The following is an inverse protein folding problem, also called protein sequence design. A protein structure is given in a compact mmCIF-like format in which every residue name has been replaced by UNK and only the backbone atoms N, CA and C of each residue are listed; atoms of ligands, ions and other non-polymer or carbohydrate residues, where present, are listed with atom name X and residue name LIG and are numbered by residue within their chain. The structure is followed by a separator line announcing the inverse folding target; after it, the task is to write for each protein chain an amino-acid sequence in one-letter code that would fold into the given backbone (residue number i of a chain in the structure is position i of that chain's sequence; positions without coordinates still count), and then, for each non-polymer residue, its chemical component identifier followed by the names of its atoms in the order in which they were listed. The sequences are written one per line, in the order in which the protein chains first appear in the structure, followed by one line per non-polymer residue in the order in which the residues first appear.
data_IF_004698014957
#
_entry.id   IF_004698014957
#
_cell.length_a   1.000
_cell.length_b   1.000
_cell.length_c   1.000
_cell.angle_alpha   90.00
_cell.angle_beta   90.00
_cell.angle_gamma   90.00
#
_symmetry.space_group_name_H-M   'P 1'
#
loop_
_entity.id
_entity.type
_entity.pdbx_description
1 polymer ?
#
# COMPACT_ATOMS: atom_id res chain seq x y z
N UNK A 1 -9.57 -36.20 -6.08
CA UNK A 1 -9.74 -35.14 -6.46
C UNK A 1 -8.28 -35.08 -7.38
N UNK A 2 -8.77 -33.98 -8.91
CA UNK A 2 -7.15 -33.61 -9.65
C UNK A 2 -6.21 -32.19 -8.94
N UNK A 3 -5.25 -32.10 -9.18
CA UNK A 3 -4.35 -31.16 -8.38
C UNK A 3 -4.25 -29.99 -9.10
N UNK A 4 -4.54 -29.11 -7.82
CA UNK A 4 -4.80 -27.36 -8.21
C UNK A 4 -3.28 -26.90 -8.64
N UNK A 5 -3.23 -26.67 -10.49
CA UNK A 5 -2.38 -26.27 -10.78
C UNK A 5 -1.77 -24.75 -10.83
N UNK A 6 -0.23 -25.09 -10.31
CA UNK A 6 0.49 -23.78 -10.10
C UNK A 6 0.31 -22.94 -11.26
N UNK A 7 -0.07 -22.03 -11.57
CA UNK A 7 0.04 -21.13 -12.83
C UNK A 7 1.68 -20.39 -12.77
N UNK A 8 2.26 -21.45 -13.39
CA UNK A 8 4.15 -21.25 -14.14
C UNK A 8 3.58 -20.11 -14.93
N UNK A 9 3.88 -18.67 -14.21
CA UNK A 9 4.16 -17.41 -15.03
C UNK A 9 4.93 -17.64 -16.06
N UNK A 10 4.01 -18.24 -17.82
CA UNK A 10 5.12 -18.47 -18.50
C UNK A 10 5.89 -17.32 -19.50
N UNK A 11 7.27 -17.15 -19.22
CA UNK A 11 7.89 -16.75 -20.07
C UNK A 11 7.65 -16.44 -21.54
N UNK A 12 6.78 -16.72 -21.91
CA UNK A 12 6.39 -16.76 -23.36
C UNK A 12 4.92 -15.90 -22.84
N UNK A 13 4.63 -15.12 -24.70
CA UNK A 13 3.73 -13.97 -24.53
C UNK A 13 3.18 -14.39 -25.84
N UNK A 14 1.68 -14.16 -26.07
CA UNK A 14 1.52 -13.65 -27.71
C UNK A 14 0.95 -12.04 -27.71
N UNK A 15 1.82 -12.31 -28.90
CA UNK A 15 0.96 -10.78 -29.73
C UNK A 15 0.42 -10.70 -30.54
N UNK A 16 -1.11 -10.41 -30.44
CA UNK A 16 -2.22 -10.86 -31.44
C UNK A 16 -1.74 -8.99 -32.24
N UNK A 17 -2.08 -8.92 -33.70
CA UNK A 17 -2.39 -8.04 -34.39
C UNK A 17 -3.09 -8.05 -35.57
N UNK A 18 -4.54 -8.00 -35.68
CA UNK A 18 -5.43 -8.26 -36.87
C UNK A 18 -5.79 -9.86 -36.89
N UNK A 19 -5.55 -10.61 -37.42
CA UNK A 19 -5.26 -11.76 -37.74
C UNK A 19 -4.32 -12.83 -37.27
N UNK A 20 -3.00 -12.12 -37.09
CA UNK A 20 -2.05 -12.56 -37.12
C UNK A 20 -1.56 -12.68 -35.86
N UNK A 21 -1.44 -13.79 -34.86
CA UNK A 21 -0.74 -14.24 -33.94
C UNK A 21 0.88 -14.56 -34.02
N UNK A 22 1.62 -14.15 -33.09
CA UNK A 22 3.05 -14.41 -32.94
C UNK A 22 3.67 -14.44 -31.09
N UNK A 23 4.31 -15.79 -31.07
CA UNK A 23 4.63 -15.66 -29.52
C UNK A 23 5.85 -15.25 -29.37
N UNK A 24 6.44 -14.58 -28.30
CA UNK A 24 7.09 -14.07 -28.21
C UNK A 24 8.34 -14.49 -26.88
N UNK A 25 9.77 -14.45 -26.27
CA UNK A 25 10.06 -13.85 -25.24
C UNK A 25 9.63 -12.77 -24.19
N UNK A 26 8.41 -12.89 -23.28
CA UNK A 26 8.46 -11.16 -22.33
C UNK A 26 9.06 -10.18 -22.80
N UNK A 27 8.67 -9.26 -22.90
CA UNK A 27 9.38 -7.90 -23.13
C UNK A 27 9.22 -7.55 -21.72
N UNK A 28 10.53 -6.79 -21.21
CA UNK A 28 10.99 -6.10 -20.06
C UNK A 28 10.26 -5.11 -19.41
N UNK A 29 9.96 -4.12 -21.06
CA UNK A 29 9.45 -2.91 -20.65
C UNK A 29 8.25 -3.01 -22.10
N UNK A 30 7.66 -1.62 -21.50
CA UNK A 30 6.43 -1.63 -22.60
C UNK A 30 7.01 -1.03 -24.04
N UNK A 31 8.60 -0.18 -23.66
CA UNK A 31 8.88 0.41 -25.14
C UNK A 31 9.55 -0.90 -25.88
N UNK A 32 10.10 -1.93 -25.43
CA UNK A 32 10.33 -3.08 -25.82
C UNK A 32 9.44 -4.10 -26.56
N UNK A 33 8.13 -3.56 -25.88
CA UNK A 33 6.77 -4.68 -26.62
C UNK A 33 6.53 -3.92 -27.73
N UNK A 34 6.35 -2.23 -27.97
CA UNK A 34 6.33 -1.25 -29.03
C UNK A 34 7.00 -2.04 -30.07
N UNK A 35 8.69 -2.03 -29.88
CA UNK A 35 9.72 -2.07 -30.77
C UNK A 35 9.39 -3.59 -31.35
N UNK A 36 8.98 -4.37 -30.53
CA UNK A 36 8.79 -6.13 -31.07
C UNK A 36 7.24 -6.23 -31.94
N UNK A 37 6.70 -5.32 -31.49
CA UNK A 37 5.38 -5.63 -32.22
C UNK A 37 5.47 -4.82 -33.39
N UNK A 38 6.19 -3.41 -33.43
CA UNK A 38 6.32 -2.76 -34.67
C UNK A 38 7.63 -3.85 -36.09
N UNK A 39 8.46 -4.09 -35.29
CA UNK A 39 9.49 -4.91 -36.08
C UNK A 39 8.61 -6.00 -36.81
N UNK A 40 7.95 -6.57 -36.37
CA UNK A 40 6.96 -8.35 -36.27
C UNK A 40 5.71 -7.87 -37.41
N UNK A 41 5.03 -7.00 -36.90
CA UNK A 41 4.38 -6.62 -38.01
C UNK A 41 4.30 -5.73 -38.58
N UNK A 42 4.63 -5.88 -39.96
CA UNK A 42 5.17 -4.63 -41.09
C UNK A 42 4.38 -3.85 -41.20
N UNK A 43 2.64 -4.11 -40.95
CA UNK A 43 1.89 -2.85 -41.08
C UNK A 43 1.83 -1.83 -39.69
N UNK A 44 2.79 -2.04 -39.10
CA UNK A 44 3.25 -1.29 -37.49
C UNK A 44 4.56 -0.35 -37.76
N UNK A 45 5.48 -0.77 -38.97
CA UNK A 45 6.44 -0.09 -39.33
C UNK A 45 6.98 1.54 -39.01
N UNK A 46 5.88 2.31 -39.94
CA UNK A 46 5.61 3.28 -40.35
C UNK A 46 5.11 3.81 -39.30
N UNK A 47 4.46 3.66 -38.17
CA UNK A 47 3.36 3.85 -37.15
C UNK A 47 4.04 4.45 -36.24
N UNK A 48 3.69 5.98 -35.94
CA UNK A 48 4.66 6.50 -34.35
C UNK A 48 3.78 5.89 -33.48
N UNK A 49 4.82 5.02 -32.46
CA UNK A 49 4.83 4.64 -31.18
C UNK A 49 3.63 5.18 -30.16
N UNK A 50 2.98 6.52 -30.45
CA UNK A 50 2.21 7.12 -29.58
C UNK A 50 0.91 6.76 -30.04
N UNK A 51 0.71 6.31 -31.62
CA UNK A 51 -0.51 5.75 -32.01
C UNK A 51 -0.74 4.01 -31.71
N UNK A 52 0.40 3.56 -31.54
CA UNK A 52 -0.03 1.94 -31.05
C UNK A 52 -0.04 1.78 -29.58
N UNK A 53 -1.60 0.98 -29.44
CA UNK A 53 -1.99 0.71 -28.47
C UNK A 53 -1.96 -0.96 -27.62
N UNK A 54 -0.96 -1.13 -26.64
CA UNK A 54 -1.27 -2.79 -26.16
C UNK A 54 -2.24 -2.98 -25.72
N UNK A 55 -2.87 -3.79 -25.52
CA UNK A 55 -4.23 -4.53 -24.49
C UNK A 55 -3.81 -5.64 -23.98
N UNK A 56 -4.38 -6.06 -22.94
CA UNK A 56 -4.50 -7.14 -22.28
C UNK A 56 -5.75 -7.43 -21.89
N UNK A 57 -5.68 -8.76 -21.80
CA UNK A 57 -6.82 -9.19 -20.54
C UNK A 57 -6.14 -9.62 -19.06
N UNK A 58 -6.87 -9.02 -17.91
CA UNK A 58 -6.16 -9.21 -17.40
C UNK A 58 -7.37 -10.03 -16.34
N UNK A 59 -7.08 -10.54 -15.28
CA UNK A 59 -7.61 -11.86 -14.80
C UNK A 59 -9.12 -11.21 -14.18
N UNK A 60 -10.08 -11.78 -14.56
CA UNK A 60 -11.77 -11.17 -14.22
C UNK A 60 -12.13 -9.86 -14.80
N UNK A 61 -11.10 -9.33 -15.92
CA UNK A 61 -11.67 -8.23 -16.24
C UNK A 61 -11.83 -8.39 -17.82
N UNK A 62 -12.36 -6.93 -18.55
CA UNK A 62 -12.34 -6.93 -19.94
C UNK A 62 -10.78 -6.80 -20.42
N UNK A 63 -11.03 -6.70 -21.86
CA UNK A 63 -9.27 -6.12 -22.28
C UNK A 63 -8.89 -4.46 -22.21
N UNK A 64 -8.04 -4.21 -21.21
CA UNK A 64 -7.64 -2.68 -21.25
C UNK A 64 -6.09 -2.34 -21.51
N UNK A 65 -6.17 -1.48 -21.82
CA UNK A 65 -4.75 -1.05 -22.81
C UNK A 65 -4.05 -0.88 -21.38
N UNK A 66 -2.83 -1.42 -21.89
CA UNK A 66 -1.62 -1.41 -20.93
C UNK A 66 -0.89 -0.25 -21.20
N UNK A 67 -0.39 0.67 -20.02
CA UNK A 67 0.49 1.96 -20.26
C UNK A 67 1.80 1.46 -19.93
N UNK A 68 3.09 2.42 -20.30
CA UNK A 68 4.37 2.06 -19.87
C UNK A 68 4.43 1.84 -18.28
N UNK A 69 3.89 2.56 -17.49
CA UNK A 69 4.03 2.38 -16.05
C UNK A 69 3.51 1.53 -15.46
N UNK A 70 2.57 0.99 -16.19
CA UNK A 70 1.89 -0.29 -15.30
C UNK A 70 2.45 -1.61 -15.82
N UNK A 71 3.07 -1.83 -17.23
CA UNK A 71 3.86 -2.63 -17.76
C UNK A 71 3.77 -3.90 -16.87
N UNK A 72 4.93 -3.74 -15.83
CA UNK A 72 5.34 -4.67 -15.17
C UNK A 72 4.74 -5.09 -14.08
N UNK A 73 3.64 -4.28 -13.70
CA UNK A 73 2.74 -4.57 -13.16
C UNK A 73 1.46 -5.51 -13.37
N UNK A 74 1.19 -5.29 -14.38
CA UNK A 74 -0.37 -6.26 -14.96
C UNK A 74 0.25 -7.27 -16.25
N UNK A 75 1.51 -6.99 -16.40
CA UNK A 75 1.75 -8.07 -17.70
C UNK A 75 1.98 -9.20 -16.63
N UNK A 76 2.34 -9.47 -15.71
CA UNK A 76 2.55 -10.37 -14.78
C UNK A 76 1.33 -11.95 -14.80
N UNK A 77 1.47 -12.91 -15.42
CA UNK A 77 0.22 -13.38 -15.28
C UNK A 77 -1.00 -13.58 -16.93
N UNK A 78 -0.73 -12.66 -17.64
CA UNK A 78 -1.02 -12.31 -19.26
C UNK A 78 -0.31 -13.01 -20.24
N UNK A 79 -0.88 -13.80 -20.72
CA UNK A 79 -0.32 -14.77 -21.57
C UNK A 79 -0.84 -13.94 -23.15
N UNK A 80 -1.46 -13.18 -23.43
CA UNK A 80 -2.18 -12.49 -24.63
C UNK A 80 -2.28 -11.24 -24.64
N UNK A 81 -1.53 -10.39 -25.48
CA UNK A 81 -1.69 -9.01 -25.64
C UNK A 81 -2.02 -8.87 -26.90
N UNK A 82 -3.02 -8.14 -27.22
CA UNK A 82 -3.69 -7.48 -28.22
C UNK A 82 -2.99 -5.93 -29.00
N UNK A 83 -2.56 -5.87 -30.27
CA UNK A 83 -1.90 -4.44 -30.56
C UNK A 83 -2.62 -3.62 -31.69
N UNK A 84 -3.10 -2.66 -31.18
CA UNK A 84 -3.91 -1.97 -32.01
C UNK A 84 -2.97 -0.78 -32.78
N UNK A 85 -3.72 0.05 -33.85
CA UNK A 85 -3.42 1.42 -34.12
C UNK A 85 -4.52 2.41 -33.52
N UNK A 86 -4.48 3.18 -32.68
CA UNK A 86 -5.50 4.28 -32.74
C UNK A 86 -5.54 5.09 -34.02
N UNK A 87 -6.31 5.05 -34.39
CA UNK A 87 -7.11 6.01 -35.25
C UNK A 87 -7.47 7.71 -34.79
N UNK A 88 -7.26 8.94 -35.44
CA UNK A 88 -7.63 10.19 -35.00
C UNK A 88 -8.87 10.61 -35.33
N UNK A 89 -10.06 9.67 -34.79
CA UNK A 89 -11.52 9.92 -34.26
C UNK A 89 -11.25 9.74 -33.39
N UNK A 90 -11.35 10.42 -32.28
CA UNK A 90 -12.52 10.80 -31.01
C UNK A 90 -12.64 12.38 -31.20
N UNK A 91 -13.55 12.76 -31.30
CA UNK A 91 -13.87 15.09 -31.30
C UNK A 91 -13.83 14.19 -29.55
N UNK A 92 -13.67 15.79 -29.34
CA UNK A 92 -14.04 16.34 -27.83
C UNK A 92 -15.38 16.42 -27.74
N UNK A 93 -16.59 15.67 -27.79
CA UNK A 93 -18.17 15.53 -27.17
C UNK A 93 -18.36 14.19 -26.70
N UNK A 94 -18.13 13.76 -25.84
CA UNK A 94 -18.71 12.67 -25.23
C UNK A 94 -17.97 12.39 -23.59
N UNK A 95 -18.03 13.31 -22.84
CA UNK A 95 -17.53 13.11 -21.80
C UNK A 95 -19.27 14.48 -21.27
N UNK A 96 -20.13 13.89 -21.56
CA UNK A 96 -21.20 14.26 -20.70
C UNK A 96 -22.21 13.05 -20.10
N UNK A 97 -21.35 12.65 -19.38
CA UNK A 97 -22.57 11.63 -18.59
C UNK A 97 -23.84 11.88 -18.18
N UNK A 98 -24.93 12.45 -18.62
CA UNK A 98 -25.87 12.41 -18.06
C UNK A 98 -26.81 11.33 -16.77
N UNK A 99 -26.59 12.68 -15.86
CA UNK A 99 -27.55 11.74 -14.73
C UNK A 99 -28.96 11.81 -15.38
N UNK A 100 -29.32 10.44 -16.05
CA UNK A 100 -30.79 10.45 -15.98
C UNK A 100 -31.10 9.23 -14.63
N UNK A 101 -32.04 9.59 -14.34
CA UNK A 101 -32.74 8.82 -13.12
C UNK A 101 -34.14 8.12 -14.46
N UNK A 102 -33.97 6.37 -14.34
CA UNK A 102 -35.19 6.18 -14.45
C UNK A 102 -34.91 3.96 -13.89
N UNK A 103 -35.84 4.04 -12.94
CA UNK A 103 -36.67 3.64 -12.57
C UNK A 103 -36.90 1.96 -13.35
N UNK A 104 -37.12 0.86 -11.94
CA UNK A 104 -37.78 0.05 -12.19
C UNK A 104 -38.15 -0.86 -13.70
N UNK A 105 -37.63 -1.92 -14.18
CA UNK A 105 -38.82 -3.27 -14.32
C UNK A 105 -37.84 -4.44 -14.02
N UNK A 106 -38.90 -5.06 -13.35
CA UNK A 106 -38.65 -6.75 -12.95
C UNK A 106 -38.63 -7.70 -13.77
N UNK A 107 -37.06 -8.21 -13.76
CA UNK A 107 -36.33 -9.98 -13.82
C UNK A 107 -36.35 -10.10 -12.46
N UNK A 108 -37.23 -11.28 -12.20
CA UNK A 108 -37.36 -12.03 -11.00
C UNK A 108 -35.84 -13.27 -11.01
N UNK A 109 -35.28 -13.09 -9.58
CA UNK A 109 -34.98 -14.13 -9.06
C UNK A 109 -35.24 -15.25 -8.59
N UNK A 110 -35.20 -16.14 -8.45
CA UNK A 110 -35.17 -17.50 -7.42
C UNK A 110 -34.79 -17.23 -6.08
N UNK A 111 -35.27 -16.35 -5.11
CA UNK A 111 -35.27 -16.68 -3.70
C UNK A 111 -34.00 -17.50 -2.67
N UNK A 112 -33.48 -17.60 -1.99
CA UNK A 112 -34.31 -16.66 -0.72
C UNK A 112 -32.75 -16.72 0.40
N UNK A 113 -32.63 -16.44 0.98
CA UNK A 113 -32.26 -15.61 2.56
C UNK A 113 -31.39 -14.27 2.76
N UNK A 114 -32.12 -13.33 3.08
CA UNK A 114 -31.80 -11.86 3.51
C UNK A 114 -31.91 -12.19 5.11
N UNK A 115 -31.21 -11.68 6.08
CA UNK A 115 -31.52 -10.96 7.11
C UNK A 115 -32.36 -9.75 6.87
N UNK A 116 -32.59 -9.74 8.80
CA UNK A 116 -33.89 -8.51 8.39
C UNK A 116 -33.42 -7.30 7.91
N UNK A 117 -34.39 -6.33 7.67
CA UNK A 117 -34.24 -5.15 7.21
C UNK A 117 -34.71 -4.34 8.70
N UNK A 118 -34.11 -3.15 9.09
CA UNK A 118 -34.52 -1.90 9.81
C UNK A 118 -33.27 -1.30 10.47
N UNK A 119 -32.41 -0.49 9.60
CA UNK A 119 -32.08 0.61 10.47
C UNK A 119 -30.75 1.47 9.28
N UNK A 120 -30.93 2.51 8.96
CA UNK A 120 -29.95 3.41 7.74
C UNK A 120 -28.58 3.35 8.68
N UNK A 121 -27.90 2.83 7.17
CA UNK A 121 -26.55 2.38 8.20
C UNK A 121 -25.78 2.99 6.77
N UNK A 122 -25.01 4.39 6.69
CA UNK A 122 -23.91 4.81 5.45
C UNK A 122 -22.91 3.71 4.93
N UNK A 123 -23.15 3.15 4.25
CA UNK A 123 -21.87 2.12 3.78
C UNK A 123 -20.59 2.86 4.23
N UNK A 124 -20.01 2.26 4.78
CA UNK A 124 -18.20 2.19 5.25
C UNK A 124 -17.12 1.73 4.07
N UNK A 125 -16.87 2.51 3.15
CA UNK A 125 -15.66 2.52 2.40
C UNK A 125 -14.13 1.59 3.52
N UNK A 126 -14.20 0.86 3.01
CA UNK A 126 -12.67 -0.18 3.53
C UNK A 126 -11.62 0.52 3.08
N UNK A 127 -11.03 1.39 3.75
CA UNK A 127 -9.80 1.53 3.44
C UNK A 127 -8.06 0.58 3.77
N UNK A 128 -8.07 -0.24 3.25
CA UNK A 128 -6.65 -0.74 3.82
C UNK A 128 -5.55 0.10 3.76
N UNK A 129 -4.77 -0.16 5.03
CA UNK A 129 -3.09 0.17 5.27
C UNK A 129 -1.98 -0.78 4.19
N UNK A 130 -1.78 0.17 3.12
CA UNK A 130 -1.64 -0.28 2.12
C UNK A 130 0.40 0.11 1.88
N UNK A 131 0.83 -1.06 1.55
CA UNK A 131 2.41 -0.73 1.09
C UNK A 131 3.19 -0.45 2.27
N UNK A 132 3.36 -0.76 3.37
CA UNK A 132 4.58 -1.08 4.55
C UNK A 132 5.04 -1.72 3.76
N UNK A 133 6.55 -1.19 3.75
CA UNK A 133 8.07 -2.03 3.37
C UNK A 133 8.80 -1.98 4.32
N UNK A 134 9.65 -2.63 4.87
CA UNK A 134 10.61 -2.59 5.53
C UNK A 134 11.75 -3.30 5.08
N UNK A 135 12.92 -2.16 4.93
CA UNK A 135 14.74 -2.31 4.82
C UNK A 135 15.58 -2.63 5.89
N UNK A 136 16.14 -3.40 5.88
CA UNK A 136 17.10 -3.78 6.72
C UNK A 136 18.22 -3.61 6.45
N UNK A 137 19.15 -2.97 7.31
CA UNK A 137 20.50 -2.56 6.43
C UNK A 137 21.41 -2.73 7.53
N UNK A 138 22.77 -3.50 7.61
CA UNK A 138 24.00 -4.09 8.40
C UNK A 138 25.23 -3.90 7.77
N UNK A 139 25.84 -3.39 8.47
CA UNK A 139 27.68 -3.27 7.80
C UNK A 139 27.94 -4.54 7.37
N UNK A 140 27.92 -5.45 7.89
CA UNK A 140 27.92 -6.55 7.65
C UNK A 140 27.28 -8.08 7.18
N UNK A 141 27.09 -8.71 6.14
CA UNK A 141 26.23 -9.59 6.01
C UNK A 141 25.84 -10.07 7.67
N UNK A 142 24.53 -10.40 7.83
CA UNK A 142 24.03 -10.78 9.26
C UNK A 142 22.53 -11.84 8.86
N UNK A 143 22.67 -13.12 9.66
CA UNK A 143 21.27 -13.54 9.76
C UNK A 143 20.33 -12.75 10.33
N UNK A 144 18.92 -12.16 10.22
CA UNK A 144 18.10 -12.10 10.88
C UNK A 144 16.71 -12.84 11.12
N UNK A 145 15.65 -12.67 12.06
CA UNK A 145 14.27 -13.11 11.91
C UNK A 145 13.99 -11.78 12.27
N UNK A 146 12.90 -11.78 11.39
CA UNK A 146 11.90 -10.60 11.72
C UNK A 146 10.36 -11.02 11.63
N UNK A 147 9.80 -10.64 12.97
CA UNK A 147 8.50 -11.31 13.07
C UNK A 147 7.49 -10.35 13.10
N UNK A 148 6.34 -9.88 12.51
CA UNK A 148 5.57 -8.85 12.64
C UNK A 148 4.45 -9.26 12.79
N UNK A 149 3.52 -8.63 13.54
CA UNK A 149 1.84 -9.00 14.13
C UNK A 149 1.27 -7.92 13.95
N UNK A 150 -0.06 -8.53 13.34
CA UNK A 150 -1.13 -7.13 13.69
C UNK A 150 -2.45 -7.25 14.79
N UNK A 151 -2.85 -6.05 15.30
CA UNK A 151 -4.04 -5.94 16.15
C UNK A 151 -5.17 -6.84 15.54
N UNK A 152 -5.73 -7.16 16.09
CA UNK A 152 -7.54 -7.61 15.20
C UNK A 152 -8.12 -6.43 14.65
N UNK A 153 -7.68 -5.18 14.47
CA UNK A 153 -8.25 -4.68 14.09
C UNK A 153 -7.78 -4.36 12.47
N UNK A 154 -6.86 -5.12 12.33
CA UNK A 154 -6.04 -5.53 10.99
C UNK A 154 -5.87 -6.79 10.99
N UNK A 155 -6.02 -7.41 9.50
CA UNK A 155 -6.04 -8.89 8.65
C UNK A 155 -5.07 -8.66 7.68
N UNK A 156 -3.73 -9.36 7.96
CA UNK A 156 -3.04 -9.65 6.10
C UNK A 156 -3.60 -9.74 5.04
N UNK A 157 -3.02 -9.04 3.94
CA UNK A 157 -4.06 -9.33 2.86
C UNK A 157 -2.78 -9.68 1.66
N UNK A 158 -1.61 -9.22 1.85
CA UNK A 158 -0.57 -9.65 1.20
C UNK A 158 0.80 -9.54 1.90
N UNK A 159 1.53 -10.54 1.67
CA UNK A 159 2.79 -10.26 2.73
C UNK A 159 4.20 -10.73 1.26
N UNK A 160 4.98 -10.09 1.48
CA UNK A 160 6.45 -10.60 0.12
C UNK A 160 7.68 -10.18 0.92
N UNK A 161 8.93 -11.50 0.58
CA UNK A 161 9.08 -12.29 0.25
C UNK A 161 7.96 -13.89 1.17
N UNK A 162 7.81 -14.40 0.00
CA UNK A 162 6.79 -15.85 1.16
C UNK A 162 7.59 -15.86 2.61
N UNK A 163 6.67 -15.64 3.83
CA UNK A 163 6.92 -15.97 4.74
C UNK A 163 7.88 -17.29 5.42
N UNK A 164 8.46 -17.70 6.56
CA UNK A 164 8.79 -18.61 6.80
C UNK A 164 7.52 -20.07 6.80
N UNK A 165 7.76 -21.05 6.13
CA UNK A 165 6.99 -22.13 6.07
C UNK A 165 6.33 -22.17 7.73
N UNK A 166 4.71 -22.45 7.91
CA UNK A 166 4.50 -22.30 9.17
C UNK A 166 3.68 -21.22 10.38
N UNK A 167 4.94 -20.15 9.71
CA UNK A 167 4.64 -19.01 10.68
C UNK A 167 3.56 -18.05 10.76
N UNK A 168 2.55 -18.33 9.70
CA UNK A 168 1.06 -17.48 9.38
C UNK A 168 0.55 -18.07 10.48
N UNK A 169 -0.01 -17.91 11.62
CA UNK A 169 -0.93 -18.13 12.82
C UNK A 169 -1.62 -17.38 12.66
N UNK A 170 -2.97 -17.78 11.89
CA UNK A 170 -4.25 -17.09 12.08
C UNK A 170 -4.91 -17.90 13.86
N UNK A 171 -5.44 -16.95 14.20
CA UNK A 171 -5.98 -16.68 15.24
C UNK A 171 -7.43 -15.50 15.86
N UNK A 172 -8.10 -15.92 16.53
CA UNK A 172 -8.74 -14.95 17.18
C UNK A 172 -8.70 -13.75 17.79
N UNK A 173 -6.67 -13.34 17.73
CA UNK A 173 -6.56 -12.28 18.74
C UNK A 173 -5.22 -11.54 18.10
N UNK A 174 -4.55 -12.20 17.14
CA UNK A 174 -3.86 -11.42 16.70
C UNK A 174 -3.10 -12.47 15.17
N UNK A 175 -3.21 -11.72 13.90
CA UNK A 175 -2.03 -12.42 13.03
C UNK A 175 -0.55 -11.82 12.98
N UNK A 176 0.15 -13.23 12.91
CA UNK A 176 1.66 -13.13 12.65
C UNK A 176 2.31 -13.51 11.71
N UNK A 177 3.31 -12.88 11.14
CA UNK A 177 4.48 -13.57 10.33
C UNK A 177 5.78 -13.71 10.29
N UNK A 178 6.58 -14.72 9.94
CA UNK A 178 7.46 -14.61 10.50
C UNK A 178 9.19 -14.84 8.95
N UNK A 179 9.90 -13.67 9.07
CA UNK A 179 10.66 -14.17 7.94
C UNK A 179 12.03 -14.72 8.99
N UNK A 180 12.72 -15.35 8.09
CA UNK A 180 14.30 -15.91 8.41
C UNK A 180 14.80 -15.46 6.81
N UNK A 181 15.86 -14.02 7.41
CA UNK A 181 16.93 -13.52 6.65
C UNK A 181 18.54 -13.85 6.50
N UNK A 182 18.72 -13.27 5.59
CA UNK A 182 20.22 -12.44 5.45
C UNK A 182 19.51 -11.37 4.57
N UNK A 183 20.40 -10.20 5.91
CA UNK A 183 20.72 -8.76 5.29
C UNK A 183 22.30 -8.34 5.16
N UNK A 184 22.23 -8.24 3.52
CA UNK A 184 23.76 -8.19 2.72
C UNK A 184 23.75 -6.73 3.10
N UNK A 185 25.41 -6.72 3.21
CA UNK A 185 25.60 -4.87 2.99
C UNK A 185 25.15 -4.41 1.77
N UNK A 186 25.17 -4.67 1.19
CA UNK A 186 24.55 -4.31 0.29
C UNK A 186 22.99 -3.64 0.36
N UNK A 187 22.54 -3.67 0.99
CA UNK A 187 21.50 -3.36 1.62
C UNK A 187 19.76 -4.37 0.88
N UNK A 188 20.32 -5.75 0.49
CA UNK A 188 19.61 -6.70 -0.44
C UNK A 188 19.57 -7.67 0.85
N UNK A 189 18.18 -8.38 0.37
CA UNK A 189 17.35 -9.39 1.57
C UNK A 189 17.93 -10.21 1.04
N UNK A 190 18.36 -11.60 1.49
CA UNK A 190 18.07 -13.38 0.65
C UNK A 190 17.17 -13.84 2.17
N UNK A 191 16.01 -15.11 1.56
CA UNK A 191 15.94 -15.96 2.31
C UNK A 191 16.45 -17.00 1.84
N UNK A 192 16.87 -17.44 3.82
CA UNK A 192 17.01 -19.31 3.41
C UNK A 192 16.49 -20.27 2.34
N UNK A 193 16.98 -20.67 1.26
CA UNK A 193 16.38 -21.78 1.05
C UNK A 193 15.70 -21.25 -0.34
N UNK A 194 15.50 -19.97 -0.79
CA UNK A 194 15.43 -19.14 -1.76
C UNK A 194 16.18 -18.47 -2.63
N UNK A 195 16.26 -18.64 -3.88
CA UNK A 195 17.63 -17.71 -4.87
C UNK A 195 17.71 -16.32 -5.17
N UNK A 196 16.17 -15.82 -4.48
CA UNK A 196 15.42 -14.35 -5.20
C UNK A 196 16.24 -13.40 -3.84
N UNK A 197 16.84 -12.18 -4.09
CA UNK A 197 17.10 -11.04 -3.40
C UNK A 197 16.01 -9.88 -3.61
N UNK A 198 15.90 -9.48 -2.39
CA UNK A 198 14.81 -8.22 -2.37
C UNK A 198 15.05 -7.14 -1.82
N UNK A 199 14.82 -6.14 -1.94
CA UNK A 199 15.16 -4.89 -1.32
C UNK A 199 15.09 -4.59 -0.04
N UNK A 200 13.49 -4.84 -0.07
CA UNK A 200 12.64 -4.74 1.53
C UNK A 200 12.10 -5.97 1.58
N UNK A 201 11.28 -6.17 2.94
CA UNK A 201 10.13 -7.00 3.00
C UNK A 201 8.73 -6.14 2.99
N UNK A 202 7.80 -6.92 2.81
CA UNK A 202 6.21 -6.39 2.10
C UNK A 202 5.15 -6.50 3.24
N UNK A 203 4.04 -5.67 3.57
CA UNK A 203 3.23 -6.56 4.29
C UNK A 203 2.32 -5.14 3.90
N UNK A 204 0.89 -6.20 3.57
CA UNK A 204 -0.64 -5.03 3.41
C UNK A 204 -1.32 -5.27 4.12
N UNK A 205 -2.51 -4.65 4.77
CA UNK A 205 -3.38 -5.33 5.90
C UNK A 205 -4.75 -4.41 5.44
N UNK A 206 -6.03 -5.01 5.59
CA UNK A 206 -7.30 -5.01 5.48
C UNK A 206 -7.93 -4.88 6.79
N UNK A 207 -8.68 -3.56 7.11
CA UNK A 207 -9.15 -3.19 8.33
C UNK A 207 -10.56 -4.10 7.95
N UNK A 208 -10.40 -4.86 9.72
CA UNK A 208 -11.32 -5.64 9.96
C UNK A 208 -12.63 -4.57 10.56
N UNK A 209 -14.04 -4.57 10.23
CA UNK A 209 -15.46 -3.90 10.84
C UNK A 209 -15.40 -4.59 12.64
N UNK A 210 -15.40 -3.26 13.19
CA UNK A 210 -15.83 -3.81 14.96
C UNK A 210 -16.51 -4.66 15.40
N UNK A 211 -17.85 -4.71 14.17
CA UNK A 211 -18.82 -5.80 14.54
C UNK A 211 -18.61 -7.18 14.67
N UNK A 212 -17.06 -7.50 14.07
CA UNK A 212 -16.55 -9.25 13.92
C UNK A 212 -15.53 -8.80 15.19
N UNK A 213 -15.20 -8.62 15.79
CA UNK A 213 -14.05 -8.52 16.91
C UNK A 213 -15.03 -9.20 18.21
N UNK A 214 -14.42 -10.01 19.09
CA UNK A 214 -15.01 -10.69 20.33
C UNK A 214 -15.19 -9.34 21.49
N UNK A 215 -16.32 -9.18 21.60
CA UNK A 215 -16.25 -8.11 23.11
C UNK A 215 -15.10 -8.87 23.96
N UNK A 216 -14.21 -7.89 24.29
CA UNK A 216 -13.25 -7.88 25.82
C UNK A 216 -13.94 -8.49 26.85
N UNK A 217 -13.40 -9.69 27.18
CA UNK A 217 -13.41 -10.56 28.26
C UNK A 217 -13.91 -9.01 29.62
N UNK A 218 -14.91 -9.41 30.14
CA UNK A 218 -15.28 -8.51 31.48
C UNK A 218 -13.94 -8.38 32.56
N UNK A 219 -13.60 -7.49 32.26
CA UNK A 219 -12.75 -7.18 33.40
C UNK A 219 -13.50 -8.11 35.16
N UNK A 220 -12.38 -9.03 35.33
CA UNK A 220 -12.41 -9.45 36.43
C UNK A 220 -11.66 -8.96 37.74
N UNK A 221 -12.52 -7.76 38.13
CA UNK A 221 -11.96 -7.08 39.22
C UNK A 221 -11.25 -8.35 40.52
N UNK A 222 -9.86 -7.84 40.10
CA UNK A 222 -9.01 -8.49 41.14
C UNK A 222 -8.82 -7.67 42.47
N UNK A 223 -9.81 -8.25 43.25
CA UNK A 223 -9.84 -7.37 44.76
C UNK A 223 -8.53 -7.11 45.61
N UNK A 224 -7.51 -6.42 44.88
CA UNK A 224 -6.15 -6.11 45.97
C UNK A 224 -6.02 -4.74 46.15
N UNK A 225 -6.43 -4.13 47.13
CA UNK A 225 -5.93 -2.60 47.09
C UNK A 225 -4.02 -2.51 46.68
N UNK A 226 -4.14 -1.96 45.85
CA UNK A 226 -2.67 -0.92 45.56
C UNK A 226 -2.29 0.15 46.10
N UNK A 227 -1.52 0.72 46.57
CA UNK A 227 -0.91 1.86 47.43
C UNK A 227 -0.58 2.88 46.01
N UNK A 228 -1.06 3.71 46.68
CA UNK A 228 -1.50 5.49 46.00
C UNK A 228 -0.37 5.62 46.03
N UNK A 229 0.83 5.88 44.87
CA UNK A 229 1.45 6.57 44.91
C UNK A 229 2.09 6.59 43.27
N UNK A 230 2.28 8.15 42.76
CA UNK A 230 3.16 8.56 41.48
C UNK A 230 3.05 7.66 40.32
N UNK A 231 1.78 7.89 39.47
CA UNK A 231 2.07 8.21 37.94
C UNK A 231 3.45 7.45 37.13
N UNK A 232 2.79 6.30 36.90
CA UNK A 232 3.41 5.73 35.32
C UNK A 232 2.51 4.61 34.93
N UNK A 233 1.54 4.45 34.54
CA UNK A 233 0.40 3.35 34.05
C UNK A 233 0.93 2.95 32.85
N UNK A 234 0.99 1.67 32.57
CA UNK A 234 1.61 1.32 31.77
C UNK A 234 0.72 0.89 30.24
N UNK A 235 -0.52 1.12 30.36
CA UNK A 235 -0.93 1.19 29.57
C UNK A 235 -1.91 2.68 28.29
N UNK A 236 -0.81 3.24 27.66
CA UNK A 236 -1.65 4.26 27.25
C UNK A 236 -2.29 3.71 26.68
N UNK A 237 -3.61 4.59 25.95
CA UNK A 237 -4.63 3.83 24.80
C UNK A 237 -4.08 4.02 23.97
N UNK A 238 -3.64 3.53 23.25
CA UNK A 238 -2.97 3.71 21.88
C UNK A 238 -3.97 4.69 20.69
N UNK A 239 -3.59 5.78 20.37
CA UNK A 239 -4.31 7.00 19.80
C UNK A 239 -3.89 6.33 18.12
N UNK A 240 -3.67 5.43 17.99
CA UNK A 240 -4.22 5.05 16.42
C UNK A 240 -4.63 3.46 16.63
N UNK A 241 -5.90 3.77 15.99
CA UNK A 241 -6.67 2.39 15.75
C UNK A 241 -7.01 2.36 14.93
N UNK A 242 -6.84 1.53 13.57
CA UNK A 242 -6.96 1.00 12.16
C UNK A 242 -8.15 1.07 11.73
N UNK A 243 -8.96 1.62 10.94
CA UNK A 243 -9.95 1.93 10.32
C UNK A 243 -10.91 3.30 10.98
N UNK A 244 -10.88 3.62 12.26
CA UNK A 244 -11.31 4.13 12.93
C UNK A 244 -10.26 5.42 13.26
N UNK A 245 -9.04 5.71 13.51
CA UNK A 245 -8.58 7.07 13.27
C UNK A 245 -8.23 7.91 11.94
N UNK A 246 -8.79 8.94 12.45
CA UNK A 246 -9.08 10.34 10.99
C UNK A 246 -7.86 11.43 10.82
N UNK A 247 -7.57 12.17 10.15
CA UNK A 247 -7.05 13.32 10.52
C UNK A 247 -7.89 14.68 10.93
N UNK A 248 -7.50 15.41 11.91
CA UNK A 248 -8.16 16.37 12.22
C UNK A 248 -6.95 17.67 12.26
N UNK A 249 -7.88 19.20 12.79
CA UNK A 249 -7.45 20.09 12.06
C UNK A 249 -6.05 20.40 13.00
N UNK A 250 -6.10 19.87 14.46
CA UNK A 250 -4.94 19.90 15.54
C UNK A 250 -3.72 19.16 15.29
N UNK A 251 -3.51 18.45 14.15
CA UNK A 251 -2.19 17.67 14.71
C UNK A 251 -2.35 17.18 12.50
N UNK A 252 -2.44 17.44 11.79
CA UNK A 252 -2.74 17.40 10.63
C UNK A 252 -2.27 19.01 9.85
N UNK A 253 -2.05 18.36 8.27
CA UNK A 253 -1.36 19.91 7.76
C UNK A 253 -2.17 19.84 6.58
N UNK A 254 -3.05 20.63 5.68
CA UNK A 254 -4.00 20.55 4.77
C UNK A 254 -2.75 21.26 3.32
N UNK A 255 -2.76 20.42 2.38
CA UNK A 255 -2.35 20.96 1.34
C UNK A 255 -3.12 20.50 -0.30
N UNK A 256 -2.84 21.53 -1.22
CA UNK A 256 -3.66 21.04 -2.73
C UNK A 256 -2.66 20.19 -3.14
N UNK A 257 -3.47 18.84 -4.16
CA UNK A 257 -3.06 17.75 -4.40
C UNK A 257 -1.48 18.22 -4.79
N UNK A 258 -1.25 19.32 -5.90
CA UNK A 258 -0.14 19.22 -6.20
C UNK A 258 1.21 19.71 -5.41
N UNK A 259 0.62 20.67 -4.37
CA UNK A 259 1.69 20.69 -2.95
C UNK A 259 2.35 19.60 -2.74
N UNK A 260 1.29 18.46 -2.41
CA UNK A 260 1.75 17.13 -1.61
C UNK A 260 3.12 16.51 -1.73
N UNK A 261 3.24 16.44 -3.01
CA UNK A 261 4.54 15.23 -3.55
C UNK A 261 5.65 16.46 -3.54
N UNK A 262 6.17 17.84 -3.25
CA UNK A 262 7.38 18.58 -2.99
C UNK A 262 7.46 18.30 -1.57
N UNK A 263 6.34 18.70 -0.47
CA UNK A 263 6.33 18.52 0.87
C UNK A 263 6.48 17.44 1.57
N UNK A 264 6.16 16.09 1.14
CA UNK A 264 6.31 14.94 0.88
C UNK A 264 7.86 14.50 1.20
N UNK A 265 8.60 15.18 -0.19
CA UNK A 265 9.77 15.03 -0.43
C UNK A 265 10.63 15.23 0.76
N UNK A 266 10.02 16.66 0.95
CA UNK A 266 11.28 17.16 2.26
C UNK A 266 10.95 16.89 3.59
N UNK A 267 9.75 16.29 3.51
CA UNK A 267 9.26 16.15 4.67
C UNK A 267 10.03 14.45 5.48
N UNK A 268 10.08 13.27 4.86
CA UNK A 268 10.28 12.21 4.20
C UNK A 268 11.72 12.34 4.47
N UNK A 269 12.23 13.36 3.81
CA UNK A 269 13.57 13.50 4.27
C UNK A 269 14.28 14.16 5.48
N UNK A 270 13.62 14.55 5.38
CA UNK A 270 13.71 14.96 7.39
C UNK A 270 13.62 14.01 8.38
N UNK A 271 12.78 13.30 7.96
CA UNK A 271 12.11 11.93 8.53
C UNK A 271 13.29 10.61 8.43
N UNK A 272 14.20 11.12 8.03
CA UNK A 272 15.48 9.87 7.83
C UNK A 272 15.34 8.99 6.70
N UNK A 273 14.43 8.97 5.53
CA UNK A 273 14.18 8.20 4.72
C UNK A 273 14.95 8.53 3.40
N UNK A 274 15.90 7.42 3.36
CA UNK A 274 16.94 7.85 1.85
C UNK A 274 15.96 7.54 0.45
N UNK A 275 16.52 8.04 -0.83
CA UNK A 275 16.06 8.12 -1.73
C UNK A 275 15.31 7.53 -2.25
N UNK A 276 15.34 6.23 -2.20
CA UNK A 276 14.11 5.36 -3.21
C UNK A 276 13.57 5.04 -2.39
N UNK A 277 13.17 4.99 -0.84
CA UNK A 277 12.21 5.15 0.06
C UNK A 277 11.31 6.20 -0.36
N UNK A 278 11.62 6.96 -0.23
CA UNK A 278 11.16 8.42 -0.60
C UNK A 278 10.36 8.56 -2.03
N UNK A 279 11.25 8.09 -2.80
CA UNK A 279 11.03 7.95 -4.13
C UNK A 279 9.13 6.67 -4.33
N UNK A 280 9.63 5.55 -3.74
CA UNK A 280 8.66 4.45 -3.56
C UNK A 280 7.57 4.87 -2.85
N UNK A 281 7.69 5.85 -1.43
CA UNK A 281 7.18 6.93 -0.76
C UNK A 281 5.78 7.07 -1.67
N UNK A 282 6.66 8.14 -2.40
CA UNK A 282 5.21 9.27 -3.22
C UNK A 282 4.91 8.74 -4.10
N UNK A 283 5.51 7.66 -5.09
CA UNK A 283 5.12 7.18 -6.49
C UNK A 283 3.53 6.31 -6.19
N UNK A 284 3.76 5.36 -4.89
CA UNK A 284 2.97 4.60 -4.64
C UNK A 284 1.42 5.28 -4.10
N UNK A 285 1.57 6.68 -3.01
CA UNK A 285 0.38 7.31 -2.74
C UNK A 285 -0.17 8.11 -3.91
N UNK A 286 0.91 8.60 -4.84
CA UNK A 286 0.48 9.36 -5.60
C UNK A 286 -0.52 9.43 -6.31
N UNK A 287 -0.94 8.29 -6.95
CA UNK A 287 -2.55 7.92 -7.74
C UNK A 287 -3.68 8.22 -6.83
N UNK A 288 -3.20 8.09 -5.45
CA UNK A 288 -4.98 7.72 -4.52
C UNK A 288 -4.37 9.76 -3.67
N UNK A 289 -3.64 10.22 -3.58
CA UNK A 289 -3.28 11.58 -3.15
C UNK A 289 -4.55 12.60 -4.20
N UNK A 290 -3.90 12.09 -5.40
CA UNK A 290 -4.56 12.97 -6.85
C UNK A 290 -5.97 12.85 -7.55
N UNK A 291 -6.83 12.10 -6.89
CA UNK A 291 -8.19 12.25 -6.49
C UNK A 291 -8.70 13.13 -5.68
N UNK A 292 -8.35 13.95 -4.70
CA UNK A 292 -8.66 15.08 -4.05
C UNK A 292 -8.28 16.20 -4.23
N UNK A 293 -8.61 17.49 -4.38
CA UNK A 293 -8.22 18.19 -4.60
C UNK A 293 -7.35 19.01 -3.46
N UNK A 294 -8.00 19.34 -2.35
CA UNK A 294 -7.23 18.88 -1.19
C UNK A 294 -7.30 18.04 -0.41
N UNK A 295 -6.17 17.79 0.65
CA UNK A 295 -6.10 16.65 1.50
C UNK A 295 -5.81 17.02 2.73
N UNK A 296 -6.17 16.60 3.96
CA UNK A 296 -5.58 16.52 5.05
C UNK A 296 -4.62 15.30 5.52
N UNK A 297 -3.04 15.31 5.86
CA UNK A 297 -2.10 14.60 6.15
C UNK A 297 -2.04 15.00 7.44
N UNK A 298 -0.97 13.36 7.90
CA UNK A 298 -0.74 13.27 9.26
C UNK A 298 0.50 12.50 9.38
N UNK A 299 1.17 12.26 10.04
CA UNK A 299 1.80 10.70 10.21
C UNK A 299 1.89 10.35 11.63
N UNK A 300 1.46 9.26 11.80
CA UNK A 300 1.18 8.26 13.44
C UNK A 300 2.85 8.66 14.40
N UNK A 301 2.67 9.28 15.44
CA UNK A 301 3.59 8.35 16.21
C UNK A 301 4.37 7.28 16.23
N UNK A 302 5.77 7.02 16.20
CA UNK A 302 6.12 5.76 16.11
C UNK A 302 5.79 4.89 16.99
N UNK A 303 5.71 5.54 18.10
CA UNK A 303 4.95 4.58 19.71
C UNK A 303 3.85 3.47 19.30
N UNK A 304 2.89 4.34 19.02
CA UNK A 304 1.05 3.93 18.34
C UNK A 304 0.94 3.24 17.46
N UNK A 305 1.83 3.46 16.10
CA UNK A 305 1.88 2.58 15.21
C UNK A 305 2.80 1.34 15.28
N UNK A 306 3.59 1.35 16.41
CA UNK A 306 4.40 -0.07 16.56
C UNK A 306 3.06 -1.12 17.56
N UNK A 307 2.33 0.45 18.29
CA UNK A 307 1.41 -0.73 19.04
C UNK A 307 0.52 -1.43 18.32
N UNK A 308 0.00 -0.79 16.99
CA UNK A 308 -0.73 -1.29 16.21
C UNK A 308 -0.56 -2.66 15.07
N UNK A 309 1.11 -2.98 15.05
CA UNK A 309 1.83 -3.19 14.24
C UNK A 309 2.55 -3.89 14.73
N UNK A 310 3.10 -4.42 16.11
CA UNK A 310 4.75 -4.64 16.37
C UNK A 310 5.08 -5.52 16.05
N UNK A 311 6.63 -4.81 15.40
CA UNK A 311 7.74 -5.79 14.93
C UNK A 311 8.99 -5.77 15.93
N UNK A 312 9.02 -7.04 15.88
CA UNK A 312 10.03 -7.81 16.16
C UNK A 312 11.50 -8.35 15.43
N UNK A 313 12.78 -8.35 15.70
CA UNK A 313 13.83 -8.49 15.20
C UNK A 313 14.97 -9.08 16.31
N UNK A 314 15.42 -10.18 15.37
CA UNK A 314 16.70 -10.88 16.27
C UNK A 314 17.38 -10.92 15.26
N UNK A 315 18.74 -10.44 15.37
CA UNK A 315 19.29 -9.82 16.65
C UNK A 315 18.43 -8.51 16.70
N UNK A 316 18.85 -7.92 17.81
CA UNK A 316 18.08 -6.64 17.86
C UNK A 316 19.04 -5.51 17.16
N UNK A 317 17.93 -4.54 15.96
CA UNK A 317 18.67 -3.56 15.40
C UNK A 317 18.79 -2.67 16.47
N UNK A 318 19.86 -1.53 15.96
CA UNK A 318 21.15 -0.90 16.55
C UNK A 318 19.48 0.47 16.53
N UNK A 319 18.94 1.02 15.85
CA UNK A 319 18.50 1.40 15.16
C UNK A 319 16.54 1.47 14.55
N UNK A 320 15.41 1.46 14.96
CA UNK A 320 14.06 1.22 14.24
C UNK A 320 14.00 2.52 13.89
N UNK A 321 13.17 2.86 12.69
CA UNK A 321 12.72 4.01 11.88
C UNK A 321 11.51 3.36 11.58
N UNK A 322 10.11 3.88 11.86
CA UNK A 322 9.17 3.27 11.27
C UNK A 322 8.23 4.97 10.90
N UNK A 323 7.63 5.04 9.82
CA UNK A 323 7.19 5.99 9.35
C UNK A 323 5.91 6.23 8.89
N UNK A 324 4.73 6.40 9.81
CA UNK A 324 3.09 5.98 8.72
C UNK A 324 2.08 6.73 8.61
N UNK A 325 1.66 7.40 7.50
CA UNK A 325 1.27 8.06 6.71
C UNK A 325 -0.30 7.87 7.18
N UNK A 326 -1.32 8.62 7.87
CA UNK A 326 -2.69 8.64 7.34
C UNK A 326 -2.50 9.91 5.93
N UNK A 327 -3.78 10.24 5.13
CA UNK A 327 -4.81 11.35 4.58
C UNK A 327 -5.89 10.82 4.28
N UNK A 328 -6.39 11.34 4.11
CA UNK A 328 -8.26 12.01 3.90
C UNK A 328 -7.96 13.26 3.07
N UNK A 329 -9.44 12.80 1.75
CA UNK A 329 -9.63 14.42 0.87
C UNK A 329 -10.77 15.28 1.86
N UNK A 330 -10.34 16.61 1.83
CA UNK A 330 -11.02 17.49 2.72
C UNK A 330 -11.90 18.28 1.61
N UNK A 331 -13.48 18.13 1.40
CA UNK A 331 -13.98 18.83 0.51
C UNK A 331 -13.87 20.61 0.46
N UNK A 332 -13.90 21.33 -0.28
CA UNK A 332 -13.44 22.70 -0.26
C UNK A 332 -14.81 23.82 0.59
N UNK A 333 -15.85 23.10 0.98
CA UNK A 333 -16.41 23.48 2.10
C UNK A 333 -16.40 23.64 3.46
N UNK A 334 -15.08 22.35 3.92
CA UNK A 334 -15.38 22.28 4.99
C UNK A 334 -13.47 22.81 5.50
N UNK A 335 -13.01 23.40 4.39
CA UNK A 335 -11.18 24.19 4.62
C UNK A 335 -11.65 25.22 5.19
N UNK A 336 -12.73 26.27 5.93
CA UNK A 336 -12.48 26.96 6.71
C UNK A 336 -12.45 26.49 8.25
N UNK A 337 -12.54 24.86 8.39
CA UNK A 337 -12.61 24.62 9.61
C UNK A 337 -11.15 23.85 9.75
N UNK A 338 -10.23 23.68 9.07
CA UNK A 338 -9.10 23.45 8.71
C UNK A 338 -7.87 24.99 8.41
N UNK A 339 -8.24 25.98 8.96
CA UNK A 339 -7.32 27.09 8.77
C UNK A 339 -5.80 26.88 9.50
N UNK A 340 -5.83 26.35 10.63
CA UNK A 340 -4.47 26.23 11.22
C UNK A 340 -4.05 24.65 10.68
N UNK A 341 -4.66 24.10 9.69
CA UNK A 341 -4.08 22.77 9.22
C UNK A 341 -2.91 23.30 8.00
N UNK A 342 -4.29 24.30 7.30
CA UNK A 342 -3.25 24.69 6.04
C UNK A 342 -2.34 25.81 6.45
N UNK A 343 -2.30 26.74 7.52
CA UNK A 343 -0.55 27.57 8.30
C UNK A 343 0.38 26.78 8.71
N UNK A 344 -0.41 25.28 9.12
CA UNK A 344 0.55 25.11 9.91
C UNK A 344 1.70 24.25 8.63
N UNK A 345 0.56 23.83 7.12
CA UNK A 345 1.73 23.36 6.18
C UNK A 345 2.77 23.62 5.80
N UNK A 346 3.18 25.52 5.97
CA UNK A 346 3.76 26.27 5.33
C UNK A 346 4.84 26.47 6.71
N UNK A 347 5.18 26.04 7.40
CA UNK A 347 6.03 25.69 8.62
C UNK A 347 6.96 24.62 8.18
N UNK A 348 8.57 24.69 8.83
CA UNK A 348 9.52 24.23 8.80
C UNK A 348 8.89 22.01 9.28
N UNK A 349 9.18 21.76 8.07
CA UNK A 349 9.29 20.22 7.90
C UNK A 349 9.24 19.28 9.24
N UNK A 350 10.38 20.28 10.05
CA UNK A 350 11.11 19.52 10.77
C UNK A 350 10.36 19.44 11.84
N UNK A 351 9.78 19.82 12.49
CA UNK A 351 8.59 19.23 13.00
C UNK A 351 8.10 18.21 14.01
N UNK A 352 7.87 17.25 11.81
CA UNK A 352 7.37 15.94 11.86
C UNK A 352 8.33 14.69 12.86
N UNK A 353 9.56 15.12 13.40
CA UNK A 353 10.50 14.60 13.60
C UNK A 353 10.13 14.23 15.10
N UNK A 354 9.27 15.46 15.71
CA UNK A 354 9.12 15.21 17.12
C UNK A 354 7.76 14.70 17.71
N UNK A 355 6.58 14.93 16.63
CA UNK A 355 5.88 14.17 16.07
C UNK A 355 6.16 12.72 15.87
N UNK A 356 6.61 11.95 14.63
CA UNK A 356 7.06 10.77 15.06
C UNK A 356 7.85 10.10 16.08
N UNK A 357 8.62 10.96 16.71
CA UNK A 357 9.67 10.66 17.39
C UNK A 357 11.25 10.15 16.84
N UNK A 358 11.64 10.85 15.68
CA UNK A 358 12.53 9.93 14.86
C UNK A 358 13.86 11.13 15.06
N UNK A 359 14.31 11.48 16.05
CA UNK A 359 15.40 12.04 16.53
C UNK A 359 16.49 11.53 16.75
N UNK A 360 16.64 10.12 16.25
CA UNK A 360 18.00 9.35 16.26
C UNK A 360 18.54 9.55 15.32
N UNK A 361 20.18 10.45 15.30
CA UNK A 361 20.91 10.42 14.10
C UNK A 361 21.63 9.54 13.95
N UNK A 362 21.45 8.51 15.13
CA UNK A 362 22.46 6.84 14.29
C UNK A 362 21.34 6.61 12.96
N UNK A 363 20.25 6.90 13.03
CA UNK A 363 19.59 6.53 11.52
C UNK A 363 20.18 6.43 10.43
N UNK A 364 21.23 7.53 10.32
CA UNK A 364 21.87 7.50 8.94
C UNK A 364 23.31 6.98 9.60
N UNK A 365 24.09 6.83 10.33
CA UNK A 365 25.11 5.49 10.42
C UNK A 365 25.16 4.44 10.02
N UNK A 366 25.80 4.37 8.89
CA UNK A 366 26.24 3.00 8.17
C UNK A 366 26.95 2.22 8.53
N UNK A 367 27.32 2.46 9.88
CA UNK A 367 28.54 1.36 10.64
C UNK A 367 27.35 0.34 11.89
N UNK A 368 26.02 1.04 11.67
CA UNK A 368 24.90 -0.01 12.22
C UNK A 368 23.54 -0.71 11.72
N UNK A 369 23.54 -1.56 12.84
CA UNK A 369 22.17 -2.32 12.29
C UNK A 369 20.89 -1.38 12.21
N UNK A 370 20.49 -1.13 10.85
CA UNK A 370 19.66 0.02 10.86
C UNK A 370 18.07 -0.97 10.02
N UNK A 371 16.62 -0.54 10.84
CA UNK A 371 15.37 -0.63 9.90
C UNK A 371 14.88 0.51 10.08
N UNK A 372 14.39 0.58 8.78
CA UNK A 372 13.49 1.67 8.26
C UNK A 372 12.01 1.05 7.64
N UNK A 373 10.84 1.27 8.48
CA UNK A 373 9.61 1.02 7.75
C UNK A 373 8.81 2.16 7.55
N UNK A 374 8.50 1.85 6.29
CA UNK A 374 7.43 3.09 5.71
C UNK A 374 6.06 2.37 4.80
N UNK A 375 4.97 3.29 5.49
CA UNK A 375 3.56 2.82 5.04
C UNK A 375 2.60 3.85 5.90
N UNK A 376 1.19 3.88 4.93
CA UNK A 376 0.34 4.58 5.03
C UNK A 376 -0.97 3.70 4.67
N UNK A 377 -1.72 5.01 4.83
CA UNK A 377 -3.73 4.61 5.08
C UNK A 377 -4.34 5.73 4.70
N UNK A 378 -5.34 5.62 3.56
CA UNK A 378 -6.15 6.36 3.38
C UNK A 378 -7.23 6.55 3.96
N UNK A 379 -7.74 7.55 4.76
CA UNK A 379 -9.01 7.32 5.96
C UNK A 379 -10.25 8.16 5.84
#
# INVERSE_FOLDING_TARGET
MPPSRSYETSNLVFFTYKRRKVVFVRPATHEDALNLARKTFSALTDVPPEKIAIWARLANRREEWVTPEAWLTVTNGVKHFTVEVLEDKVKEEEIKVKIEKEEDDDVKMPFHMLPPSGSSARGTVWKPARKPVIYLYSPTAINAKVRLSLIPQWKFSAVYPQPTEGSFKEGKSAQMVEWDVVVNPSGTISTKGISTEVAYLFWEAETEPSDNLPDSPPASRSSSPLPINNTKAPYARASFIPGTTRCSPIDSVVLSAQEVPPYLEKTLLALGLHTEARTSFITYWLPSLLKHEHLALRFIPQADFEAAAPLDIDPKPDVVTRVFMIFEGIPADRLPDWEEACERSLADVGFWKGVVGVEDARQSDKSLFRVLEWGGMEV
#
